data_IF_879857817484
#
_entry.id   IF_879857817484
#
_cell.length_a   1.000
_cell.length_b   1.000
_cell.length_c   1.000
_cell.angle_alpha   90.00
_cell.angle_beta   90.00
_cell.angle_gamma   90.00
#
_symmetry.space_group_name_H-M   'P 1'
#
loop_
_entity.id
_entity.type
_entity.pdbx_description
1 polymer ?
#
# COMPACT_ATOMS: atom_id res chain seq x y z
N UNK A 1 -8.35 -4.51 18.78
CA UNK A 1 -8.33 -3.60 19.19
C UNK A 1 -9.63 -2.87 18.04
N UNK A 2 -8.86 -2.54 16.63
CA UNK A 2 -9.59 -1.76 15.89
C UNK A 2 -10.72 -2.37 15.31
N UNK A 3 -10.90 -3.65 14.90
CA UNK A 3 -12.12 -4.23 14.42
C UNK A 3 -13.01 -4.40 14.82
N UNK A 4 -12.91 -4.57 16.30
CA UNK A 4 -13.94 -3.90 17.60
C UNK A 4 -14.78 -2.90 17.84
N UNK A 5 -13.20 -1.73 17.47
CA UNK A 5 -14.32 -0.53 17.93
C UNK A 5 -15.15 -0.08 16.53
N UNK A 6 -14.72 -0.57 15.42
CA UNK A 6 -15.44 -0.27 14.11
C UNK A 6 -16.56 -0.61 14.43
N UNK A 7 -17.08 -2.42 15.09
CA UNK A 7 -18.31 -3.08 14.98
C UNK A 7 -18.95 -2.21 16.02
N UNK A 8 -18.15 -1.55 16.59
CA UNK A 8 -19.47 -0.55 17.51
C UNK A 8 -19.70 0.69 17.45
N UNK A 9 -19.25 1.28 16.65
CA UNK A 9 -19.19 2.10 15.88
C UNK A 9 -19.85 2.27 14.78
N UNK A 10 -20.04 0.94 14.38
CA UNK A 10 -21.55 0.67 13.26
C UNK A 10 -22.77 0.58 13.60
N UNK A 11 -23.03 0.62 14.80
CA UNK A 11 -23.76 0.52 15.74
C UNK A 11 -24.25 2.02 16.32
N UNK A 12 -23.20 3.37 15.99
CA UNK A 12 -23.71 4.33 16.46
C UNK A 12 -24.78 5.09 15.80
N UNK A 13 -25.64 5.90 16.54
CA UNK A 13 -26.58 6.94 15.86
C UNK A 13 -26.08 7.85 15.08
N UNK A 14 -24.63 8.46 15.34
CA UNK A 14 -24.19 9.05 13.91
C UNK A 14 -23.42 8.52 12.84
N UNK A 15 -23.58 7.65 12.62
CA UNK A 15 -22.98 7.23 11.31
C UNK A 15 -23.64 7.58 9.94
N UNK A 16 -24.99 7.81 10.01
CA UNK A 16 -25.76 8.41 9.34
C UNK A 16 -25.24 8.82 7.91
N UNK A 17 -24.36 9.64 8.06
CA UNK A 17 -23.34 10.30 6.81
C UNK A 17 -22.47 9.31 6.08
N UNK A 18 -22.35 7.98 6.69
CA UNK A 18 -21.73 6.52 6.17
C UNK A 18 -22.75 5.81 5.46
N UNK A 19 -24.07 5.85 5.77
CA UNK A 19 -24.67 5.46 5.53
C UNK A 19 -25.66 6.15 3.83
N UNK A 20 -25.55 7.15 4.16
CA UNK A 20 -26.21 7.99 3.05
C UNK A 20 -25.47 7.87 1.50
N UNK A 21 -25.52 7.05 1.42
CA UNK A 21 -24.56 6.40 -0.32
C UNK A 21 -25.01 8.12 -0.99
N UNK A 22 -23.52 8.39 -1.04
CA UNK A 22 -23.33 9.58 -2.29
C UNK A 22 -23.66 8.63 -3.47
N UNK A 23 -25.02 9.08 -4.30
CA UNK A 23 -24.99 8.54 -5.16
C UNK A 23 -24.91 9.40 -6.65
N UNK A 24 -23.60 10.08 -6.38
CA UNK A 24 -22.65 10.92 -7.55
C UNK A 24 -21.98 9.51 -8.50
N UNK A 25 -22.73 9.33 -9.14
CA UNK A 25 -22.52 8.06 -10.54
C UNK A 25 -20.85 8.56 -11.30
N UNK A 26 -20.39 8.55 -10.32
CA UNK A 26 -18.69 8.52 -10.47
C UNK A 26 -18.05 7.08 -10.48
N UNK A 27 -18.32 6.55 -11.26
CA UNK A 27 -18.07 4.94 -11.70
C UNK A 27 -16.42 4.85 -11.12
N UNK A 28 -16.34 4.82 -9.84
CA UNK A 28 -15.07 3.92 -9.27
C UNK A 28 -14.55 2.98 -9.80
N UNK A 29 -13.80 3.20 -10.95
CA UNK A 29 -12.60 1.79 -11.09
C UNK A 29 -12.16 1.30 -10.12
N UNK A 30 -12.28 -0.17 -10.11
CA UNK A 30 -11.21 -0.86 -9.32
C UNK A 30 -9.80 -0.85 -10.10
N UNK A 31 -8.93 -0.68 -9.80
CA UNK A 31 -8.06 -0.99 -10.30
C UNK A 31 -7.43 -2.27 -9.55
N UNK A 32 -6.71 -3.18 -10.78
CA UNK A 32 -6.27 -4.79 -9.87
C UNK A 32 -4.57 -4.32 -10.25
N UNK A 33 -3.85 -3.26 -10.36
CA UNK A 33 -2.53 -2.85 -10.38
C UNK A 33 -2.17 -2.71 -8.85
N UNK A 34 -0.94 -3.51 -8.74
CA UNK A 34 0.34 -3.42 -7.67
C UNK A 34 0.07 -1.90 -7.45
N UNK A 35 0.95 -1.32 -6.30
CA UNK A 35 1.65 0.02 -5.99
C UNK A 35 2.69 -0.11 -7.01
N UNK A 36 4.12 -0.79 -7.24
CA UNK A 36 5.13 -0.82 -8.43
C UNK A 36 4.59 -0.23 -10.04
N UNK A 37 3.43 -0.84 -10.28
CA UNK A 37 2.97 -0.21 -11.29
C UNK A 37 2.09 1.35 -11.32
N UNK A 38 2.08 1.94 -10.15
CA UNK A 38 1.71 3.23 -10.12
C UNK A 38 2.21 4.18 -9.93
N UNK A 39 3.74 3.57 -8.86
CA UNK A 39 4.36 4.75 -8.16
C UNK A 39 6.21 3.80 -8.62
N UNK A 40 6.91 4.67 -8.13
CA UNK A 40 8.18 4.59 -8.33
C UNK A 40 8.99 4.69 -7.02
N UNK A 41 9.83 4.27 -6.62
CA UNK A 41 10.39 4.16 -5.55
C UNK A 41 11.58 5.48 -4.78
N UNK A 42 11.54 6.26 -6.11
CA UNK A 42 12.09 7.66 -5.96
C UNK A 42 11.25 8.63 -5.70
N UNK A 43 9.52 8.03 -6.32
CA UNK A 43 8.31 9.19 -6.07
C UNK A 43 7.93 8.65 -4.37
N UNK A 44 8.06 7.56 -4.02
CA UNK A 44 7.88 6.78 -2.57
C UNK A 44 8.60 7.43 -1.65
N UNK A 45 10.15 8.02 -1.52
CA UNK A 45 10.65 8.42 -0.59
C UNK A 45 10.39 10.07 -0.88
N UNK A 46 10.51 10.21 -1.91
CA UNK A 46 9.88 12.00 -1.91
C UNK A 46 8.63 12.36 -1.16
N UNK A 47 7.61 11.44 -1.27
CA UNK A 47 6.49 11.88 -0.83
C UNK A 47 6.08 11.14 0.97
N UNK A 48 6.30 10.24 0.95
CA UNK A 48 6.12 9.08 2.07
C UNK A 48 6.41 9.86 4.05
N UNK A 49 7.31 10.48 4.25
CA UNK A 49 7.33 11.78 4.85
C UNK A 49 7.69 12.85 4.40
N UNK A 50 6.87 13.83 3.44
CA UNK A 50 6.60 15.20 3.10
C UNK A 50 7.14 15.90 4.40
N UNK A 51 5.78 15.79 4.84
CA UNK A 51 5.33 17.15 5.71
C UNK A 51 6.21 16.91 7.39
N UNK A 52 6.90 15.85 7.12
CA UNK A 52 7.68 15.65 8.76
C UNK A 52 8.96 15.50 8.64
N UNK A 53 9.69 15.07 7.27
CA UNK A 53 11.13 15.28 6.79
C UNK A 53 11.29 15.92 5.49
N UNK A 54 10.91 16.46 4.72
CA UNK A 54 10.94 16.57 3.51
C UNK A 54 11.24 16.41 2.47
N UNK A 55 11.84 15.93 1.40
CA UNK A 55 12.03 14.98 0.56
C UNK A 55 13.18 14.31 0.86
N UNK A 56 13.22 12.90 0.53
CA UNK A 56 13.77 11.99 0.83
C UNK A 56 14.13 11.13 -0.76
N UNK A 57 15.88 11.12 -0.69
CA UNK A 57 16.46 10.58 -2.08
C UNK A 57 16.36 8.93 -2.15
N UNK A 58 15.85 8.06 -2.76
CA UNK A 58 16.15 6.67 -2.70
C UNK A 58 17.28 5.94 -3.03
N UNK A 59 17.48 4.90 -2.35
CA UNK A 59 18.53 4.12 -2.32
C UNK A 59 18.31 2.90 -2.81
N UNK A 60 19.16 2.83 -4.12
CA UNK A 60 18.63 1.17 -4.67
C UNK A 60 19.65 0.18 -4.11
N UNK A 61 20.86 0.46 -3.66
CA UNK A 61 22.18 -0.56 -3.22
C UNK A 61 21.28 -1.51 -1.55
N UNK A 62 20.26 -0.98 -1.55
CA UNK A 62 19.96 -1.04 -0.06
C UNK A 62 18.37 -1.74 -0.34
N UNK A 63 18.57 -2.94 0.48
CA UNK A 63 16.77 -3.62 1.25
C UNK A 63 16.09 -4.30 0.05
N UNK A 64 16.42 -4.32 -0.90
CA UNK A 64 15.86 -5.16 -2.36
C UNK A 64 15.12 -6.38 -1.66
N UNK A 65 16.62 -7.64 -1.26
CA UNK A 65 16.04 -8.98 -0.92
C UNK A 65 15.04 -8.93 0.23
N UNK A 66 15.18 -8.27 0.89
CA UNK A 66 14.35 -7.95 2.03
C UNK A 66 13.27 -7.52 2.47
N UNK A 67 12.52 -6.85 1.11
CA UNK A 67 11.41 -6.27 0.60
C UNK A 67 11.34 -4.91 1.35
N UNK A 68 12.52 -4.23 1.39
CA UNK A 68 12.95 -2.77 1.90
C UNK A 68 12.89 -1.64 1.60
N UNK A 69 12.95 -0.57 1.76
CA UNK A 69 13.00 0.75 0.67
C UNK A 69 13.63 1.59 1.56
N UNK A 70 15.18 1.81 1.49
CA UNK A 70 15.69 2.64 2.13
C UNK A 70 15.52 4.48 1.61
N UNK A 71 15.67 5.22 2.17
CA UNK A 71 15.05 6.70 1.82
C UNK A 71 15.84 7.16 2.65
N UNK A 72 17.05 7.91 2.07
CA UNK A 72 18.07 9.43 2.51
C UNK A 72 17.62 10.41 2.59
N UNK A 73 17.98 10.97 3.60
CA UNK A 73 18.17 12.33 3.52
C UNK A 73 18.78 13.36 2.82
N UNK A 74 19.01 14.53 2.00
CA UNK A 74 19.43 15.32 1.60
C UNK A 74 21.09 15.87 1.37
N UNK A 75 20.64 16.03 2.79
CA UNK A 75 22.03 16.87 3.78
C UNK A 75 22.38 16.23 4.87
N UNK A 76 22.00 14.84 5.37
CA UNK A 76 22.26 14.13 6.57
C UNK A 76 22.95 13.02 6.29
N UNK A 77 23.62 12.34 6.93
CA UNK A 77 23.97 10.51 7.01
C UNK A 77 22.41 9.83 7.58
N UNK A 78 21.35 10.28 7.99
CA UNK A 78 20.07 9.60 8.41
C UNK A 78 19.57 9.00 7.38
N UNK A 79 18.89 8.21 7.44
CA UNK A 79 18.11 7.28 6.38
C UNK A 79 16.92 6.21 7.70
N UNK A 80 15.96 6.52 6.32
CA UNK A 80 14.54 6.08 6.98
C UNK A 80 14.54 4.57 6.21
N UNK A 81 14.14 3.86 7.01
CA UNK A 81 13.69 2.16 6.30
C UNK A 81 12.14 2.03 6.17
N UNK A 82 11.64 1.82 5.63
CA UNK A 82 10.28 1.03 5.17
C UNK A 82 10.06 -0.06 4.23
N UNK A 83 8.88 -0.97 4.51
CA UNK A 83 8.59 -1.96 4.15
C UNK A 83 8.50 -1.25 2.57
N UNK A 84 9.06 -2.16 1.41
CA UNK A 84 8.89 -2.09 0.01
C UNK A 84 7.23 -2.08 -0.26
N UNK A 85 6.76 -1.36 -0.85
CA UNK A 85 5.53 -1.57 -1.60
C UNK A 85 5.11 -2.67 -2.51
N UNK A 86 4.04 -3.39 -2.14
CA UNK A 86 3.87 -4.48 -2.65
C UNK A 86 3.96 -4.62 -4.94
N UNK A 87 4.41 -5.46 -5.11
CA UNK A 87 4.77 -6.03 -6.82
C UNK A 87 6.24 -5.06 -6.82
N UNK A 88 7.24 -4.49 -6.14
CA UNK A 88 8.27 -4.15 -6.98
C UNK A 88 9.13 -5.34 -6.45
N UNK A 89 10.20 -5.60 -7.06
CA UNK A 89 10.99 -6.76 -7.57
C UNK A 89 12.28 -6.77 -6.35
N UNK A 90 11.93 -8.01 -5.54
CA UNK A 90 13.09 -8.47 -4.47
C UNK A 90 14.19 -9.29 -5.10
N UNK A 91 14.12 -10.37 -6.58
CA UNK A 91 14.77 -10.69 -6.96
C UNK A 91 14.47 -10.78 -8.41
N UNK A 92 15.09 -11.32 -9.41
CA UNK A 92 14.92 -11.74 -10.94
C UNK A 92 13.31 -12.06 -11.15
N UNK A 93 13.11 -13.18 -10.78
CA UNK A 93 11.43 -13.78 -10.72
C UNK A 93 10.85 -13.38 -9.44
N UNK A 94 10.89 -12.69 -8.79
CA UNK A 94 10.28 -12.85 -7.07
C UNK A 94 9.98 -10.86 -6.89
N UNK A 95 8.84 -10.90 -6.73
CA UNK A 95 8.73 -9.22 -6.33
C UNK A 95 7.77 -9.56 -4.54
N UNK A 96 8.11 -8.00 -3.95
CA UNK A 96 7.43 -7.94 -2.60
C UNK A 96 6.14 -7.69 -2.60
N UNK A 97 5.75 -9.11 -1.78
CA UNK A 97 3.85 -9.07 -1.72
C UNK A 97 4.11 -9.56 0.04
N UNK A 98 2.96 -8.34 0.93
CA UNK A 98 2.80 -8.37 2.21
C UNK A 98 4.05 -8.67 3.22
N UNK A 99 5.32 -8.10 2.42
CA UNK A 99 6.41 -7.97 2.51
C UNK A 99 7.62 -8.99 3.17
N UNK A 100 7.17 -9.71 2.10
CA UNK A 100 7.88 -11.03 1.78
C UNK A 100 8.32 -10.95 0.09
N UNK A 101 8.95 -11.78 0.11
CA UNK A 101 10.04 -11.81 -1.11
C UNK A 101 9.53 -13.04 -1.83
N UNK A 102 8.33 -13.31 -2.79
CA UNK A 102 7.54 -14.09 -3.55
C UNK A 102 7.30 -13.86 -5.25
N UNK A 103 6.69 -14.77 -5.65
CA UNK A 103 6.01 -14.76 -6.66
C UNK A 103 4.65 -13.68 -6.67
N UNK A 104 5.03 -13.02 -7.60
CA UNK A 104 3.88 -12.16 -8.10
C UNK A 104 2.70 -12.46 -8.28
N UNK A 105 1.55 -12.45 -7.19
CA UNK A 105 0.17 -12.78 -6.87
C UNK A 105 -0.73 -12.63 -8.23
N UNK A 106 -1.21 -12.89 -8.29
CA UNK A 106 -2.61 -12.76 -9.34
C UNK A 106 -4.05 -12.13 -8.17
N UNK A 107 -3.93 -10.20 -8.46
CA UNK A 107 -4.28 -9.63 -7.60
C UNK A 107 -6.24 -9.65 -8.22
N UNK A 108 -6.18 -9.98 -9.56
CA UNK A 108 -7.54 -10.47 -9.99
C UNK A 108 -8.06 -11.41 -9.35
N UNK A 109 -7.36 -12.38 -9.82
CA UNK A 109 -8.01 -13.69 -8.79
C UNK A 109 -8.32 -14.18 -7.74
N UNK A 110 -7.31 -13.49 -6.62
CA UNK A 110 -7.42 -13.30 -5.19
C UNK A 110 -8.59 -12.10 -4.87
N UNK A 111 -8.96 -11.12 -5.75
CA UNK A 111 -10.68 -10.21 -5.67
C UNK A 111 -11.26 -11.29 -5.84
N UNK A 112 -11.51 -12.34 -7.11
CA UNK A 112 -12.64 -12.96 -7.08
C UNK A 112 -12.71 -13.98 -6.28
N UNK A 113 -12.39 -14.47 -5.74
CA UNK A 113 -12.31 -15.80 -5.04
C UNK A 113 -12.55 -14.93 -3.72
N UNK A 114 -12.42 -13.58 -3.24
CA UNK A 114 -12.66 -12.81 -1.84
C UNK A 114 -14.34 -12.82 -2.02
N UNK A 115 -14.40 -12.45 -3.45
CA UNK A 115 -15.93 -12.14 -4.19
C UNK A 115 -16.71 -13.36 -3.92
N UNK A 116 -16.65 -14.59 -3.81
CA UNK A 116 -17.53 -15.92 -4.00
C UNK A 116 -17.07 -16.04 -2.68
N UNK A 117 -16.22 -15.77 -1.60
CA UNK A 117 -16.42 -16.39 -0.78
C UNK A 117 -17.09 -15.47 0.58
N UNK A 118 -17.85 -13.93 0.08
CA UNK A 118 -18.49 -13.45 1.06
C UNK A 118 -20.10 -13.65 0.41
N UNK A 119 -20.37 -14.08 -0.14
CA UNK A 119 -21.89 -14.74 -0.56
C UNK A 119 -22.61 -16.08 -0.12
N UNK A 120 -21.14 -16.52 1.23
CA UNK A 120 -21.89 -17.72 1.72
C UNK A 120 -21.75 -17.69 2.98
#
# INVERSE_FOLDING_TARGET
>A
CTQLQIRFTARYAGRQCLLEINLKREKVFTTFKLPSEMITLQSFCKYVRRNDKGELIYNPDRGQPKCKVYCNEPHSSMMWIFSRPDGFSCSPQNVCYLGRCTTRPNVQQIYRDIRRHRVR
#
